data_IF_672218368295
#
_entry.id   IF_672218368295
#
_cell.length_a   1.000
_cell.length_b   1.000
_cell.length_c   1.000
_cell.angle_alpha   90.00
_cell.angle_beta   90.00
_cell.angle_gamma   90.00
#
_symmetry.space_group_name_H-M   'P 1'
#
loop_
_entity.id
_entity.type
_entity.pdbx_description
1 polymer ?
#
# COMPACT_ATOMS: atom_id res chain seq x y z
N UNK A 1 15.38 0.32 -26.15
CA UNK A 1 14.45 1.05 -25.80
C UNK A 1 14.86 1.26 -24.43
N UNK A 2 14.41 2.76 -23.87
CA UNK A 2 14.50 3.04 -22.06
C UNK A 2 13.12 3.02 -21.83
N UNK A 3 13.96 1.65 -20.67
CA UNK A 3 12.72 1.02 -19.81
C UNK A 3 12.63 1.88 -18.53
N UNK A 4 11.18 2.15 -18.59
CA UNK A 4 10.57 3.19 -17.29
C UNK A 4 9.99 2.13 -15.99
N UNK A 5 10.52 2.36 -15.09
CA UNK A 5 9.50 1.47 -13.77
C UNK A 5 9.49 2.77 -12.60
N UNK A 6 8.72 3.77 -12.15
CA UNK A 6 8.12 4.36 -11.25
C UNK A 6 7.66 3.34 -9.87
N UNK A 7 8.35 3.76 -8.80
CA UNK A 7 7.74 3.05 -7.58
C UNK A 7 6.86 4.05 -6.59
N UNK A 8 5.15 3.57 -6.14
CA UNK A 8 5.50 4.34 -4.81
C UNK A 8 6.31 4.15 -3.34
N UNK A 9 6.20 5.10 -2.69
CA UNK A 9 7.25 5.09 -1.36
C UNK A 9 6.22 4.45 -0.59
N UNK A 10 5.35 4.75 0.24
CA UNK A 10 4.92 4.38 1.83
C UNK A 10 4.01 3.05 1.58
N UNK A 11 4.56 1.60 2.23
CA UNK A 11 3.58 0.55 2.31
C UNK A 11 4.35 -0.23 0.79
N UNK A 12 5.12 0.67 0.02
CA UNK A 12 5.42 -0.07 -1.26
C UNK A 12 7.14 -0.16 -1.31
N UNK A 13 8.24 1.14 -0.95
CA UNK A 13 9.37 0.71 -0.89
C UNK A 13 9.61 0.63 0.67
N UNK A 14 9.03 1.44 1.43
CA UNK A 14 9.48 1.33 3.00
C UNK A 14 8.20 0.96 3.60
N UNK A 15 8.30 0.38 5.22
CA UNK A 15 7.90 -0.30 5.80
C UNK A 15 7.20 0.46 6.93
N UNK A 16 6.31 1.41 6.05
CA UNK A 16 5.38 2.48 6.91
C UNK A 16 4.84 1.85 8.30
N UNK A 17 3.89 0.58 8.02
CA UNK A 17 3.40 0.46 8.96
C UNK A 17 3.97 -0.21 10.57
N UNK A 18 5.21 -1.05 10.10
CA UNK A 18 6.03 -1.02 11.56
C UNK A 18 6.69 0.58 11.59
N UNK A 19 6.49 1.71 11.32
CA UNK A 19 7.13 2.71 11.13
C UNK A 19 6.30 2.80 12.23
N UNK A 20 5.09 3.28 12.08
CA UNK A 20 3.64 3.88 12.34
C UNK A 20 3.48 3.08 13.69
N UNK A 21 3.85 1.61 14.00
CA UNK A 21 3.80 0.86 15.44
C UNK A 21 5.20 1.63 16.35
N UNK A 22 6.35 1.73 15.72
CA UNK A 22 7.40 2.61 16.60
C UNK A 22 6.98 3.63 16.97
N UNK A 23 6.37 4.66 16.02
CA UNK A 23 5.85 5.85 16.27
C UNK A 23 4.48 5.78 17.52
N UNK A 24 3.61 4.85 17.63
CA UNK A 24 2.39 5.11 18.55
C UNK A 24 2.97 4.29 19.42
N UNK A 25 4.00 3.56 20.18
CA UNK A 25 4.63 3.31 21.32
C UNK A 25 5.49 4.70 22.07
N UNK A 26 6.22 5.32 20.89
CA UNK A 26 6.99 6.28 21.76
C UNK A 26 5.91 7.70 22.31
N UNK A 27 4.85 7.67 21.11
CA UNK A 27 4.23 8.42 21.42
C UNK A 27 2.81 8.20 22.58
N UNK A 28 2.97 7.00 22.57
CA UNK A 28 2.52 6.55 24.17
C UNK A 28 3.09 6.64 25.85
N UNK A 29 4.24 6.09 25.02
CA UNK A 29 5.25 6.88 26.52
C UNK A 29 5.57 7.88 27.17
N UNK A 30 5.67 8.83 25.93
CA UNK A 30 6.03 10.49 26.07
C UNK A 30 4.48 10.50 26.80
N UNK A 31 3.60 10.36 26.50
CA UNK A 31 2.17 10.96 26.69
C UNK A 31 1.37 9.97 27.86
N UNK A 32 2.22 8.85 28.35
CA UNK A 32 1.74 7.71 29.80
C UNK A 32 0.33 7.76 29.39
N UNK A 33 -0.32 7.37 28.08
CA UNK A 33 -1.53 6.75 27.35
C UNK A 33 -1.95 5.34 28.14
N UNK A 34 -1.42 4.59 28.78
CA UNK A 34 -1.77 3.33 29.27
C UNK A 34 -1.75 2.48 28.26
N UNK A 35 -1.75 0.95 28.98
CA UNK A 35 -0.63 0.04 28.10
C UNK A 35 -2.31 -0.39 26.99
N UNK A 36 -3.38 -0.05 26.75
CA UNK A 36 -4.35 -0.14 25.12
C UNK A 36 -3.52 0.60 24.47
N UNK A 37 -3.47 2.01 24.89
CA UNK A 37 -2.81 2.89 24.14
C UNK A 37 -2.25 2.88 22.38
N UNK A 38 -1.72 1.83 22.93
CA UNK A 38 -0.72 1.65 21.17
C UNK A 38 -1.67 0.79 20.37
N UNK A 39 -2.16 0.10 21.13
CA UNK A 39 -3.57 -1.02 20.42
C UNK A 39 -4.49 -0.12 19.68
N UNK A 40 -5.15 0.90 20.11
CA UNK A 40 -6.29 1.69 19.94
C UNK A 40 -5.69 2.70 18.62
N UNK A 41 -4.29 3.31 18.91
CA UNK A 41 -3.49 4.21 17.89
C UNK A 41 -3.68 3.15 16.30
N UNK A 42 -2.67 2.18 16.26
CA UNK A 42 -2.53 1.21 15.61
C UNK A 42 -4.02 0.86 15.04
N UNK A 43 -5.35 -0.02 15.70
CA UNK A 43 -6.71 -0.01 15.18
C UNK A 43 -7.15 1.83 14.23
N UNK A 44 -6.92 2.44 15.07
CA UNK A 44 -7.22 3.86 14.55
C UNK A 44 -6.80 4.11 12.66
N UNK A 45 -5.89 3.75 12.79
CA UNK A 45 -4.29 3.84 11.33
C UNK A 45 -5.01 3.16 10.50
N UNK A 46 -5.95 1.69 11.04
CA UNK A 46 -5.90 0.75 10.10
C UNK A 46 -7.34 0.88 9.51
N UNK A 47 -8.26 1.55 10.53
CA UNK A 47 -9.72 1.51 9.81
C UNK A 47 -10.11 2.73 8.64
N UNK A 48 -8.94 2.96 8.07
CA UNK A 48 -8.97 3.52 6.38
C UNK A 48 -8.89 5.10 6.78
N UNK A 49 -8.26 6.04 6.08
CA UNK A 49 -7.97 7.03 6.18
C UNK A 49 -8.95 8.43 6.15
N UNK A 50 -9.04 8.79 7.48
CA UNK A 50 -9.01 10.49 7.44
C UNK A 50 -7.76 10.99 7.33
N UNK A 51 -7.67 12.07 6.83
CA UNK A 51 -6.52 13.21 6.43
C UNK A 51 -5.95 13.49 7.96
N UNK A 52 -4.60 13.42 8.30
CA UNK A 52 -4.18 12.76 9.18
C UNK A 52 -4.15 14.38 10.78
N UNK A 53 -5.24 15.55 10.42
CA UNK A 53 -5.99 16.54 10.73
C UNK A 53 -6.95 16.21 11.62
N UNK A 54 -7.98 14.95 11.05
CA UNK A 54 -9.01 13.92 11.90
C UNK A 54 -8.11 12.84 12.96
N UNK A 55 -7.31 12.33 12.30
CA UNK A 55 -6.64 11.52 13.01
C UNK A 55 -5.81 11.72 14.04
N UNK A 56 -5.38 12.74 14.20
CA UNK A 56 -5.44 13.85 15.53
C UNK A 56 -6.41 14.79 16.15
N UNK A 57 -7.09 14.32 15.36
CA UNK A 57 -8.35 14.97 16.10
C UNK A 57 -8.87 14.37 17.07
N UNK A 58 -9.62 12.88 17.29
CA UNK A 58 -9.62 11.59 17.64
C UNK A 58 -8.90 11.36 18.47
N UNK A 59 -7.48 11.35 18.54
CA UNK A 59 -6.61 11.19 19.60
C UNK A 59 -6.17 12.15 20.61
N UNK A 60 -6.30 13.42 20.16
CA UNK A 60 -6.43 14.27 20.76
C UNK A 60 -7.74 14.37 21.92
N UNK A 61 -9.17 14.30 21.20
CA UNK A 61 -10.31 13.88 21.98
C UNK A 61 -10.34 12.40 22.84
N UNK A 62 -9.75 11.16 22.71
CA UNK A 62 -9.54 10.02 23.26
C UNK A 62 -9.28 10.33 24.55
N UNK A 63 -7.61 11.14 24.20
CA UNK A 63 -6.25 11.33 25.60
C UNK A 63 -6.50 12.45 25.69
N UNK A 64 -7.51 13.22 25.60
CA UNK A 64 -7.85 14.61 26.35
C UNK A 64 -6.24 15.46 26.25
N UNK A 65 -5.79 15.29 25.11
CA UNK A 65 -4.29 15.83 25.06
C UNK A 65 -4.76 17.57 24.77
N UNK A 66 -3.92 17.94 25.57
CA UNK A 66 -3.93 20.13 25.30
C UNK A 66 -3.68 20.63 23.94
N UNK A 67 -2.57 19.72 23.46
CA UNK A 67 -1.99 19.92 22.45
C UNK A 67 -2.89 20.62 20.98
N UNK A 68 -2.57 21.74 20.71
CA UNK A 68 -3.57 21.65 18.90
C UNK A 68 -3.01 20.40 17.80
N UNK A 69 -4.14 20.21 17.23
CA UNK A 69 -4.10 19.16 16.06
C UNK A 69 -2.86 19.50 15.49
N UNK A 70 -2.89 20.51 15.18
CA UNK A 70 -2.08 20.63 13.41
C UNK A 70 -0.02 20.62 14.50
N UNK A 71 -0.09 20.94 15.69
CA UNK A 71 1.19 20.80 16.67
C UNK A 71 1.39 19.22 16.63
N UNK A 72 0.59 18.44 16.64
CA UNK A 72 0.71 16.70 17.57
C UNK A 72 0.73 16.74 15.67
N UNK A 73 0.07 17.15 14.43
CA UNK A 73 0.15 16.11 12.90
C UNK A 73 2.20 16.87 12.84
N UNK A 74 2.45 18.08 13.10
CA UNK A 74 3.78 18.94 12.95
C UNK A 74 4.82 17.88 13.40
N UNK A 75 4.42 17.23 14.75
CA UNK A 75 5.41 16.29 15.25
C UNK A 75 5.49 14.96 14.83
N UNK A 76 4.67 14.45 14.59
CA UNK A 76 4.47 13.17 13.95
C UNK A 76 5.22 13.03 12.34
N UNK A 77 4.98 14.02 11.56
CA UNK A 77 5.85 14.29 10.15
C UNK A 77 7.29 14.97 10.51
N UNK A 78 7.25 15.23 11.80
CA UNK A 78 9.09 15.40 11.68
C UNK A 78 9.49 14.05 12.44
N UNK A 79 8.61 13.12 13.03
CA UNK A 79 9.28 12.42 13.65
C UNK A 79 9.37 10.84 12.30
N UNK A 80 8.56 10.68 11.49
CA UNK A 80 8.17 9.85 10.73
C UNK A 80 9.44 9.62 9.78
N UNK A 81 10.23 10.29 9.17
CA UNK A 81 10.96 9.78 8.46
C UNK A 81 12.26 9.09 9.16
N UNK A 82 12.33 9.75 10.59
CA UNK A 82 13.77 8.84 11.23
C UNK A 82 13.03 7.43 11.88
N UNK A 83 11.91 6.82 11.35
CA UNK A 83 11.60 5.89 11.84
C UNK A 83 11.20 4.70 10.97
N UNK A 84 10.94 4.77 10.04
CA UNK A 84 11.02 4.40 8.41
C UNK A 84 11.87 3.56 8.00
N UNK A 85 11.91 2.72 7.50
CA UNK A 85 13.12 1.48 6.75
C UNK A 85 12.18 1.40 5.40
N UNK A 86 13.24 0.92 4.65
CA UNK A 86 13.20 0.54 3.24
C UNK A 86 12.99 -1.19 3.52
N UNK A 87 12.00 -1.40 2.87
CA UNK A 87 11.72 -3.01 3.12
C UNK A 87 13.09 -3.84 2.73
N UNK A 88 13.36 -5.35 3.12
CA UNK A 88 14.63 -5.85 2.76
C UNK A 88 14.65 -6.05 1.29
N UNK A 89 16.06 -5.83 0.68
CA UNK A 89 16.17 -6.23 -0.43
C UNK A 89 16.01 -4.76 -1.08
N UNK A 90 14.98 -4.03 -1.06
CA UNK A 90 14.50 -2.75 -2.11
C UNK A 90 15.66 -1.95 -2.59
N UNK A 91 16.94 -1.55 -1.69
CA UNK A 91 18.23 -0.67 -2.27
C UNK A 91 19.20 -1.93 -3.33
N UNK A 92 19.05 -2.92 -2.93
CA UNK A 92 19.62 -3.74 -3.94
C UNK A 92 18.97 -3.82 -5.21
N UNK A 93 17.97 -4.45 -5.11
CA UNK A 93 17.08 -4.42 -6.50
C UNK A 93 16.71 -3.23 -7.44
N UNK A 94 16.85 -2.08 -6.97
CA UNK A 94 16.26 -0.80 -7.47
C UNK A 94 18.11 -0.34 -7.94
N UNK A 95 19.15 -0.97 -7.37
CA UNK A 95 20.51 -0.65 -7.81
C UNK A 95 20.46 -1.88 -9.43
N UNK A 96 20.17 -3.27 -9.15
CA UNK A 96 20.27 -4.04 -9.92
C UNK A 96 19.23 -3.96 -11.34
N UNK A 97 18.02 -3.34 -11.24
CA UNK A 97 17.15 -2.44 -12.28
C UNK A 97 17.78 -1.70 -12.96
N UNK A 98 18.44 -0.54 -12.56
CA UNK A 98 19.20 0.70 -12.28
C UNK A 98 20.54 0.00 -13.51
N UNK A 99 21.15 -1.45 -13.08
CA UNK A 99 22.43 -1.68 -13.78
C UNK A 99 22.02 -2.17 -15.49
N UNK A 100 20.85 -3.06 -15.15
CA UNK A 100 20.35 -3.20 -16.18
C UNK A 100 19.47 -2.15 -17.67
N UNK A 101 19.84 -0.59 -17.03
CA UNK A 101 19.27 0.14 -17.89
C UNK A 101 17.77 0.53 -17.81
N UNK A 102 17.27 0.18 -16.91
CA UNK A 102 15.93 0.69 -16.15
C UNK A 102 16.26 1.94 -16.00
N UNK A 103 15.22 3.15 -15.96
CA UNK A 103 15.61 4.53 -15.56
C UNK A 103 14.37 4.07 -14.37
N UNK A 104 14.62 4.41 -13.30
CA UNK A 104 14.24 4.15 -11.71
C UNK A 104 13.53 5.55 -11.31
N UNK A 105 12.26 5.89 -11.04
CA UNK A 105 11.63 7.21 -10.33
C UNK A 105 10.77 6.71 -9.33
N UNK A 106 10.55 7.64 -8.21
CA UNK A 106 9.93 7.22 -6.99
C UNK A 106 8.75 9.07 -7.49
N UNK A 107 7.19 8.18 -7.35
CA UNK A 107 5.82 8.96 -7.51
C UNK A 107 5.66 8.95 -6.21
N UNK A 108 5.22 10.07 -4.80
CA UNK A 108 4.71 9.80 -3.97
C UNK A 108 3.48 10.72 -3.59
N UNK A 109 2.38 10.48 -2.98
CA UNK A 109 1.69 11.41 -2.51
C UNK A 109 2.18 11.41 -0.75
N UNK A 110 1.92 12.94 -0.56
CA UNK A 110 2.08 13.22 0.90
C UNK A 110 2.78 14.91 1.20
N UNK A 111 3.12 15.38 2.43
CA UNK A 111 3.65 16.92 2.75
C UNK A 111 5.01 16.81 2.08
N UNK A 112 5.67 17.67 1.72
CA UNK A 112 6.98 17.63 1.32
C UNK A 112 8.03 17.67 1.85
N UNK A 113 7.91 18.21 3.36
CA UNK A 113 9.03 17.96 4.48
C UNK A 113 8.92 16.80 4.78
N UNK A 114 7.91 16.09 5.23
CA UNK A 114 8.18 14.41 5.68
C UNK A 114 8.63 13.50 4.20
N UNK A 115 7.67 13.06 3.31
CA UNK A 115 7.79 12.52 2.04
C UNK A 115 9.34 12.61 1.75
N UNK A 116 9.99 13.58 1.38
CA UNK A 116 11.48 14.19 1.06
C UNK A 116 12.81 14.13 2.28
N UNK A 117 12.12 13.97 3.66
CA UNK A 117 12.58 13.41 4.79
C UNK A 117 12.59 12.19 5.04
N UNK A 118 11.73 11.25 4.10
CA UNK A 118 11.98 9.58 4.03
C UNK A 118 12.97 9.50 3.18
N UNK A 119 12.79 10.09 2.41
CA UNK A 119 13.99 9.93 0.84
C UNK A 119 15.32 9.90 1.46
N UNK A 120 15.29 10.81 1.92
CA UNK A 120 16.89 11.19 2.55
C UNK A 120 17.10 10.24 3.87
N UNK A 121 16.92 9.40 4.13
CA UNK A 121 16.40 9.06 5.50
C UNK A 121 16.94 7.51 5.47
N UNK A 122 15.94 7.27 3.91
CA UNK A 122 16.28 5.78 3.79
C UNK A 122 17.42 5.71 2.87
N UNK A 123 18.01 6.54 2.10
CA UNK A 123 18.79 6.35 1.28
C UNK A 123 18.67 6.37 -0.10
N UNK A 124 16.87 6.56 -0.52
CA UNK A 124 16.19 6.34 -1.85
C UNK A 124 16.36 7.25 -2.28
N UNK A 125 16.45 8.43 -2.08
CA UNK A 125 16.88 9.55 -2.64
C UNK A 125 18.42 9.71 -3.54
N UNK A 126 19.51 8.89 -3.35
CA UNK A 126 20.44 8.44 -3.95
C UNK A 126 19.87 7.37 -4.66
N UNK A 127 19.53 6.22 -4.80
CA UNK A 127 19.06 5.45 -5.46
C UNK A 127 18.54 5.25 -6.27
N UNK A 128 17.54 6.20 -6.67
CA UNK A 128 16.87 6.01 -7.93
C UNK A 128 17.34 7.66 -8.99
N UNK A 129 16.59 7.42 -10.35
CA UNK A 129 17.37 8.39 -11.19
C UNK A 129 16.09 9.47 -10.90
N UNK A 130 15.13 9.59 -9.97
CA UNK A 130 14.36 10.83 -10.04
C UNK A 130 13.35 10.72 -8.99
N UNK A 131 12.23 11.77 -8.68
CA UNK A 131 11.56 11.54 -7.82
C UNK A 131 10.67 12.97 -7.70
N UNK A 132 9.32 12.40 -7.60
CA UNK A 132 7.94 13.17 -7.72
C UNK A 132 7.44 13.49 -6.35
N UNK A 133 7.17 14.43 -5.76
CA UNK A 133 6.52 14.44 -4.27
C UNK A 133 5.29 15.24 -4.18
N UNK A 134 4.07 15.11 -4.12
CA UNK A 134 2.92 15.61 -4.57
C UNK A 134 2.55 17.22 -3.76
N UNK A 135 3.24 16.99 -2.50
CA UNK A 135 3.20 18.48 -1.68
C UNK A 135 4.41 19.19 -2.20
N UNK A 136 5.39 19.13 -3.03
CA UNK A 136 5.98 19.81 -3.59
C UNK A 136 5.67 20.66 -4.72
N UNK A 137 4.95 19.75 -5.92
CA UNK A 137 4.24 20.07 -6.72
C UNK A 137 3.43 20.63 -7.24
N UNK A 138 2.21 20.20 -6.15
CA UNK A 138 1.26 20.72 -5.85
C UNK A 138 0.22 19.93 -6.15
N UNK A 139 0.71 18.70 -7.04
CA UNK A 139 -0.27 17.84 -7.95
C UNK A 139 0.11 16.54 -7.30
N UNK A 140 -1.43 15.81 -7.17
CA UNK A 140 -1.66 14.37 -6.75
C UNK A 140 -1.93 13.30 -7.32
N UNK A 141 -0.89 11.93 -7.01
CA UNK A 141 -1.96 11.04 -8.15
C UNK A 141 -3.23 10.59 -7.54
N UNK A 142 -4.65 10.00 -8.23
CA UNK A 142 -3.80 9.44 -9.21
C UNK A 142 -3.68 11.00 -10.90
N UNK A 143 -3.91 12.10 -10.61
CA UNK A 143 -3.53 12.70 -11.61
C UNK A 143 -2.22 12.53 -12.26
N UNK A 144 -2.28 12.70 -13.39
CA UNK A 144 -1.05 11.70 -14.74
C UNK A 144 0.14 12.92 -14.66
N UNK A 145 -0.30 13.70 -14.23
CA UNK A 145 0.93 14.96 -13.85
C UNK A 145 1.85 14.30 -13.32
N UNK A 146 1.30 14.12 -12.22
CA UNK A 146 2.85 13.73 -11.02
C UNK A 146 3.77 12.72 -11.99
N UNK A 147 3.14 11.12 -12.76
CA UNK A 147 3.98 10.59 -13.18
C UNK A 147 5.01 10.77 -14.32
N UNK A 148 4.24 11.89 -14.77
CA UNK A 148 5.08 12.45 -16.40
C UNK A 148 6.47 13.37 -15.16
N UNK A 149 6.19 13.87 -14.09
CA UNK A 149 7.17 14.81 -13.57
C UNK A 149 8.53 14.26 -13.30
N UNK A 150 7.71 12.97 -12.58
CA UNK A 150 8.99 11.68 -12.17
C UNK A 150 9.87 11.03 -13.22
N UNK A 151 8.88 10.58 -14.56
CA UNK A 151 10.05 10.17 -15.74
C UNK A 151 10.93 11.52 -16.40
N UNK A 152 10.10 12.32 -16.29
CA UNK A 152 11.01 13.79 -17.03
C UNK A 152 12.78 13.64 -16.18
N UNK A 153 12.24 13.72 -14.75
CA UNK A 153 13.13 13.80 -13.64
C UNK A 153 13.81 12.94 -13.73
N UNK A 154 13.64 11.32 -13.99
CA UNK A 154 13.77 10.57 -14.34
C UNK A 154 15.57 10.54 -16.09
N UNK A 155 14.79 11.21 -16.79
CA UNK A 155 15.05 11.73 -18.04
C UNK A 155 15.03 10.53 -19.15
N UNK A 156 13.48 10.02 -18.48
CA UNK A 156 13.03 8.58 -19.64
C UNK A 156 11.12 9.88 -20.64
N UNK A 157 11.24 9.23 -21.63
CA UNK A 157 10.25 9.77 -22.82
C UNK A 157 9.02 8.99 -21.62
N UNK A 158 8.31 9.49 -21.41
CA UNK A 158 7.10 9.17 -21.07
C UNK A 158 6.33 8.37 -22.32
N UNK A 159 6.21 8.93 -23.19
CA UNK A 159 5.48 8.37 -24.89
C UNK A 159 5.77 6.90 -25.08
N UNK A 160 7.10 6.68 -24.55
CA UNK A 160 7.27 4.96 -24.44
C UNK A 160 6.72 3.96 -23.68
N UNK A 161 5.48 4.11 -22.45
CA UNK A 161 5.48 3.60 -21.67
C UNK A 161 6.11 3.67 -20.39
N UNK A 162 5.64 2.66 -19.73
CA UNK A 162 6.66 1.96 -18.02
C UNK A 162 5.88 1.76 -17.22
N UNK A 163 6.11 1.54 -16.30
CA UNK A 163 5.79 0.46 -15.08
C UNK A 163 5.37 1.64 -13.81
N UNK A 164 4.03 1.59 -13.31
CA UNK A 164 3.92 1.85 -11.38
C UNK A 164 3.80 0.96 -11.12
N UNK A 165 4.61 0.58 -9.48
CA UNK A 165 4.66 -0.26 -9.16
C UNK A 165 3.64 0.39 -7.58
N UNK A 166 3.01 -0.11 -7.26
CA UNK A 166 2.48 1.05 -5.63
C UNK A 166 1.40 -0.04 -5.16
N UNK A 167 1.09 -0.01 -3.75
CA UNK A 167 -0.01 -0.52 -2.87
C UNK A 167 -1.38 0.24 -3.37
N UNK A 168 -1.24 1.01 -3.68
CA UNK A 168 -2.61 2.03 -3.91
C UNK A 168 -3.37 1.77 -5.07
N UNK A 169 -4.69 0.81 -5.11
CA UNK A 169 -5.52 0.70 -6.18
C UNK A 169 -5.80 2.54 -6.98
N UNK A 170 -6.35 2.65 -6.09
CA UNK A 170 -7.13 4.35 -7.30
C UNK A 170 -5.44 5.21 -7.45
N UNK A 171 -4.87 5.47 -6.33
CA UNK A 171 -3.92 6.09 -6.82
C UNK A 171 -2.57 6.23 -7.77
N UNK A 172 -2.17 4.76 -7.70
CA UNK A 172 -1.12 4.05 -8.10
C UNK A 172 -1.46 3.14 -9.66
N UNK A 173 -2.66 2.24 -9.17
CA UNK A 173 -2.97 1.08 -10.04
C UNK A 173 -3.69 1.81 -11.62
N UNK A 174 -5.12 2.57 -10.90
CA UNK A 174 -6.23 3.24 -11.61
C UNK A 174 -5.34 4.32 -12.44
N UNK A 175 -4.45 5.40 -11.78
CA UNK A 175 -3.40 6.34 -11.77
C UNK A 175 -2.78 6.21 -12.58
N UNK A 176 -1.99 5.55 -13.01
CA UNK A 176 -0.70 4.50 -13.43
C UNK A 176 -1.58 4.41 -15.11
N UNK A 177 -2.37 3.58 -14.85
CA UNK A 177 -3.38 3.07 -16.35
C UNK A 177 -4.12 4.70 -17.05
N UNK A 178 -4.58 5.32 -16.60
CA UNK A 178 -5.08 6.50 -16.63
C UNK A 178 -3.90 7.18 -17.47
N UNK A 179 -2.75 7.30 -17.19
CA UNK A 179 -1.63 8.15 -17.39
C UNK A 179 -1.01 7.31 -18.79
N UNK A 180 -1.27 5.76 -19.09
CA UNK A 180 -0.63 5.02 -20.10
C UNK A 180 0.44 4.27 -19.90
N UNK A 181 0.46 4.03 -18.07
CA UNK A 181 1.35 3.12 -17.61
C UNK A 181 1.07 2.05 -17.70
N UNK A 182 1.32 0.92 -17.68
CA UNK A 182 1.37 -1.09 -16.47
C UNK A 182 1.50 -0.35 -15.36
N UNK A 183 0.50 -0.97 -14.86
CA UNK A 183 0.25 -1.35 -13.15
C UNK A 183 0.63 -2.51 -12.58
N UNK A 184 1.29 -2.24 -11.66
CA UNK A 184 2.19 -3.49 -11.19
C UNK A 184 1.71 -3.30 -9.30
N UNK A 185 0.43 -4.10 -8.68
CA UNK A 185 -0.45 -3.52 -7.38
C UNK A 185 0.50 -4.17 -6.68
N UNK A 186 1.07 -4.13 -5.31
CA UNK A 186 1.50 -4.69 -4.21
C UNK A 186 0.14 -4.85 -3.09
N UNK A 187 -0.75 -6.04 -3.28
CA UNK A 187 -1.39 -6.60 -2.26
C UNK A 187 -0.62 -6.40 -0.53
N UNK A 188 -1.81 -5.67 0.12
CA UNK A 188 -1.03 -6.11 1.37
C UNK A 188 -2.55 -5.88 3.00
N UNK A 189 -3.20 -6.89 1.57
CA UNK A 189 -4.65 -7.37 2.40
C UNK A 189 -5.77 -6.40 2.82
N UNK A 190 -5.71 -4.76 2.13
CA UNK A 190 -6.20 -3.64 3.10
C UNK A 190 -7.41 -3.41 1.72
N UNK A 191 -7.75 -3.87 0.55
CA UNK A 191 -8.20 -3.21 -0.10
C UNK A 191 -9.49 -4.32 -0.43
N UNK A 192 -10.09 -4.15 -1.30
CA UNK A 192 -11.05 -5.27 -1.40
C UNK A 192 -10.68 -4.92 -3.37
N UNK A 193 -10.23 -6.14 -3.76
CA UNK A 193 -9.82 -6.10 -5.50
C UNK A 193 -11.40 -6.04 -6.54
N UNK A 194 -12.30 -5.49 -6.40
CA UNK A 194 -13.99 -5.52 -6.74
C UNK A 194 -13.72 -5.38 -8.50
N UNK A 195 -12.88 -3.68 -8.65
CA UNK A 195 -12.80 -2.70 -9.42
C UNK A 195 -12.08 -2.48 -10.08
N UNK A 196 -10.49 -2.72 -10.15
CA UNK A 196 -9.49 -2.31 -10.11
C UNK A 196 -8.79 -3.30 -10.96
N UNK A 197 -8.15 -2.60 -12.42
CA UNK A 197 -7.37 -4.05 -13.10
C UNK A 197 -6.14 -3.58 -13.10
N UNK A 198 -5.16 -4.47 -12.08
CA UNK A 198 -3.41 -4.10 -12.30
C UNK A 198 -3.25 -5.18 -13.24
N UNK A 199 -2.49 -4.76 -14.01
CA UNK A 199 -1.79 -5.91 -15.06
C UNK A 199 -1.11 -6.86 -14.08
N UNK A 200 -0.63 -6.76 -13.26
CA UNK A 200 -0.17 -7.79 -12.20
C UNK A 200 -0.10 -7.11 -10.93
N UNK A 201 -0.28 -8.40 -10.19
CA UNK A 201 -0.16 -8.42 -8.72
C UNK A 201 0.63 -9.40 -8.04
N UNK A 202 1.81 -8.67 -7.05
CA UNK A 202 2.43 -9.14 -6.06
C UNK A 202 2.23 -9.29 -4.57
N UNK A 203 2.71 -9.89 -3.54
CA UNK A 203 2.74 -9.36 -2.27
C UNK A 203 3.45 -8.58 -1.56
N UNK A 204 5.04 -8.26 -2.11
CA UNK A 204 6.14 -7.57 -1.78
C UNK A 204 6.61 -7.09 -2.98
N UNK A 205 7.65 -6.10 -2.85
CA UNK A 205 8.50 -5.03 -3.94
C UNK A 205 8.83 -6.51 -4.66
N UNK A 206 10.21 -6.88 -3.91
CA UNK A 206 10.93 -7.74 -4.63
C UNK A 206 10.41 -8.78 -5.26
N UNK A 207 9.21 -8.96 -5.67
CA UNK A 207 8.37 -9.84 -7.10
C UNK A 207 8.12 -9.04 -8.23
N UNK A 208 8.40 -7.74 -7.69
CA UNK A 208 7.58 -6.64 -8.88
C UNK A 208 9.67 -6.20 -9.44
N UNK A 209 10.36 -6.71 -9.21
CA UNK A 209 12.20 -5.58 -9.09
C UNK A 209 12.43 -6.62 -10.46
N UNK A 210 12.13 -8.19 -10.53
CA UNK A 210 12.93 -9.01 -11.64
C UNK A 210 12.61 -8.27 -13.31
N UNK A 211 14.19 -8.44 -14.05
CA UNK A 211 14.36 -8.07 -15.44
C UNK A 211 12.95 -8.15 -16.02
N UNK A 212 12.11 -9.37 -16.26
CA UNK A 212 11.01 -10.58 -17.03
C UNK A 212 9.70 -9.20 -17.18
N UNK A 213 9.66 -8.20 -16.40
CA UNK A 213 8.67 -7.11 -16.52
C UNK A 213 8.70 -6.41 -18.06
N UNK A 214 9.80 -6.96 -19.07
CA UNK A 214 10.45 -6.00 -19.65
C UNK A 214 10.13 -6.51 -21.25
N UNK A 215 9.19 -7.35 -21.37
CA UNK A 215 8.41 -7.46 -22.96
C UNK A 215 7.91 -7.95 -23.24
N UNK A 216 6.39 -7.11 -22.73
CA UNK A 216 5.08 -7.62 -23.21
C UNK A 216 4.53 -5.91 -22.96
N UNK A 217 3.98 -5.51 -24.01
CA UNK A 217 2.79 -4.69 -23.89
C UNK A 217 1.92 -4.85 -23.52
N UNK A 218 0.75 -4.59 -22.88
CA UNK A 218 -0.60 -4.84 -22.38
C UNK A 218 -1.62 -5.63 -22.81
N UNK A 219 -0.80 -6.32 -23.93
CA UNK A 219 -2.05 -7.06 -24.28
C UNK A 219 -1.19 -8.66 -24.67
N UNK A 220 -0.10 -9.13 -23.77
CA UNK A 220 0.73 -10.26 -24.04
C UNK A 220 1.05 -11.60 -22.84
N UNK A 221 0.64 -11.02 -21.66
CA UNK A 221 1.62 -11.67 -20.26
C UNK A 221 0.77 -12.89 -19.84
N UNK A 222 -0.24 -13.26 -20.16
CA UNK A 222 -1.86 -14.68 -18.91
C UNK A 222 -0.66 -15.65 -18.59
N UNK A 223 0.55 -16.19 -19.78
CA UNK A 223 1.29 -17.38 -19.70
C UNK A 223 2.51 -17.27 -19.36
N UNK A 224 3.26 -16.38 -19.02
CA UNK A 224 4.79 -16.56 -19.04
C UNK A 224 5.19 -16.31 -17.27
N UNK A 225 4.14 -15.82 -16.54
CA UNK A 225 4.31 -15.64 -15.28
C UNK A 225 4.31 -17.00 -14.20
N UNK A 226 3.60 -17.94 -14.93
CA UNK A 226 3.70 -19.25 -14.39
C UNK A 226 4.73 -19.89 -13.95
N UNK A 227 6.03 -19.52 -14.46
CA UNK A 227 6.60 -20.98 -14.41
C UNK A 227 7.79 -20.68 -14.02
N UNK A 228 8.19 -19.18 -12.82
CA UNK A 228 9.40 -19.14 -12.08
C UNK A 228 9.58 -19.33 -10.61
N UNK A 229 8.36 -19.17 -9.84
CA UNK A 229 8.21 -19.59 -8.42
C UNK A 229 7.36 -21.28 -8.00
N UNK A 230 8.71 -21.83 -8.31
CA UNK A 230 8.92 -23.03 -7.32
C UNK A 230 8.37 -22.82 -6.08
N UNK A 231 7.53 -23.40 -5.30
CA UNK A 231 7.44 -23.44 -3.78
C UNK A 231 8.67 -23.78 -2.76
N UNK A 232 9.02 -22.42 -2.02
CA UNK A 232 10.58 -23.30 -1.34
C UNK A 232 9.52 -23.78 0.03
N UNK A 233 9.86 -24.91 0.55
CA UNK A 233 9.45 -25.65 1.66
C UNK A 233 9.41 -24.39 2.71
N UNK A 234 7.76 -24.87 3.38
CA UNK A 234 7.41 -24.63 4.72
C UNK A 234 7.18 -25.91 5.53
N UNK A 235 8.21 -26.75 5.40
CA UNK A 235 7.99 -27.66 6.93
C UNK A 235 7.95 -27.39 8.16
N UNK A 236 6.66 -27.00 8.81
CA UNK A 236 6.53 -27.36 10.38
C UNK A 236 5.05 -28.40 10.54
N UNK A 237 5.31 -29.71 10.44
CA UNK A 237 4.62 -30.47 11.36
C UNK A 237 2.79 -30.14 11.74
N UNK A 238 2.26 -30.89 11.60
CA UNK A 238 1.19 -31.70 12.24
C UNK A 238 0.17 -30.94 13.03
N UNK A 239 -1.26 -32.25 13.61
CA UNK A 239 -1.30 -33.51 13.25
C UNK A 239 -2.69 -33.21 12.44
N UNK A 240 -2.66 -34.29 11.44
CA UNK A 240 -3.78 -35.05 10.93
C UNK A 240 -4.98 -35.31 11.45
N UNK A 241 -5.91 -34.95 11.33
CA UNK A 241 -7.21 -35.85 12.14
C UNK A 241 -8.22 -36.21 11.32
N UNK A 242 -8.27 -37.72 10.89
CA UNK A 242 -9.29 -38.40 10.42
C UNK A 242 -10.23 -37.76 9.69
N UNK A 243 -10.89 -38.04 8.66
CA UNK A 243 -11.72 -38.13 7.49
C UNK A 243 -12.83 -39.23 8.40
N UNK A 244 -14.10 -38.73 8.13
CA UNK A 244 -15.21 -39.52 8.28
C UNK A 244 -16.24 -39.36 7.58
N UNK A 245 -16.14 -39.97 5.86
CA UNK A 245 -17.54 -40.10 4.95
C UNK A 245 -18.76 -40.77 5.60
N UNK A 246 -19.91 -39.98 5.54
CA UNK A 246 -21.01 -40.89 6.13
C UNK A 246 -22.07 -40.12 4.72
N UNK A 247 -22.33 -41.03 3.70
CA UNK A 247 -23.77 -40.68 3.70
C UNK A 247 -24.75 -41.52 3.94
N UNK A 248 -25.71 -41.24 3.72
CA UNK A 248 -27.33 -41.80 3.48
C UNK A 248 -28.91 -41.04 4.56
N UNK A 249 -29.50 -40.33 3.52
CA UNK A 249 -30.85 -40.60 3.88
C UNK A 249 -31.62 -40.68 4.59
N UNK A 250 -33.00 -40.20 4.36
CA UNK A 250 -34.22 -40.28 4.54
C UNK A 250 -35.14 -39.72 6.23
N UNK A 251 -36.15 -39.29 5.71
CA UNK A 251 -37.43 -39.13 6.38
C UNK A 251 -37.73 -38.33 7.63
N UNK A 252 -39.02 -37.93 7.60
CA UNK A 252 -40.01 -37.31 8.84
C UNK A 252 -40.32 -36.18 9.06
N UNK A 253 -41.55 -36.24 7.97
CA UNK A 253 -42.73 -35.62 8.44
C UNK A 253 -42.39 -34.05 9.56
N UNK A 254 -43.60 -33.35 8.98
CA UNK A 254 -44.91 -32.76 9.59
C UNK A 254 -44.82 -31.56 11.12
N UNK A 255 -45.79 -30.72 10.07
CA UNK A 255 -46.64 -29.55 11.18
C UNK A 255 -46.00 -28.37 11.85
N UNK A 256 -46.40 -27.72 11.92
CA UNK A 256 -48.03 -27.54 11.45
C UNK A 256 -48.07 -25.10 11.27
N UNK A 257 -48.61 -24.39 10.71
CA UNK A 257 -49.40 -23.37 11.46
C UNK A 257 -48.42 -22.10 12.49
N UNK A 258 -49.59 -20.95 11.85
CA UNK A 258 -49.30 -20.06 12.47
C UNK A 258 -48.77 -18.63 11.94
N UNK A 259 -49.84 -17.95 11.49
CA UNK A 259 -49.69 -16.61 10.49
C UNK A 259 -49.32 -15.40 11.39
N UNK A 260 -48.78 -14.50 10.74
CA UNK A 260 -48.78 -12.91 11.27
C UNK A 260 -48.09 -12.09 10.79
N UNK A 261 -48.73 -11.60 9.83
CA UNK A 261 -48.50 -10.04 9.31
C UNK A 261 -49.25 -9.15 10.06
N UNK A 262 -48.08 -7.89 10.17
CA UNK A 262 -48.47 -7.14 10.87
C UNK A 262 -48.07 -5.73 10.10
N UNK A 263 -48.84 -4.83 9.41
CA UNK A 263 -48.39 -3.44 9.44
C UNK A 263 -48.06 -2.78 10.82
N UNK A 264 -46.91 -1.72 10.33
CA UNK A 264 -47.02 -0.46 10.90
C UNK A 264 -47.23 0.68 9.95
N UNK A 265 -48.26 1.45 10.35
CA UNK A 265 -48.50 2.95 9.80
C UNK A 265 -47.58 3.88 9.58
N UNK A 266 -47.19 4.29 8.72
CA UNK A 266 -46.86 6.04 8.55
C UNK A 266 -48.02 6.61 9.14
N UNK A 267 -47.15 8.36 10.02
CA UNK A 267 -47.41 9.68 9.63
C UNK A 267 -47.58 10.20 10.55
N UNK A 268 -47.03 11.48 9.99
CA UNK A 268 -46.74 12.89 11.08
C UNK A 268 -45.81 13.04 11.75
#
# INVERSE_FOLDING_TARGET
>A
MQRLALFDLDRTLIDLDAAFFRWAEEFVEHWRLGPEGVAWLVSLDRDGYPHRKIFFGKVRERFALAEPVDELWAAYRRRMPHLVRCYPGVLAGLAELRAEGWRVGIVTNGMADNQLGKLRRTGLADAVDGYAVSGVEGIRKPQAGLFHIAAERCGAAFNQGGWMVGDNLVSDVDGARKAGLGAIWIDRGRQAIDEHQADHVVTNVIEALPADVGDCGPAGTAEAFRLQVAPADWDQGGPTKGRGQGRGDEDGAADSEGGGCVHLPSEH
#
